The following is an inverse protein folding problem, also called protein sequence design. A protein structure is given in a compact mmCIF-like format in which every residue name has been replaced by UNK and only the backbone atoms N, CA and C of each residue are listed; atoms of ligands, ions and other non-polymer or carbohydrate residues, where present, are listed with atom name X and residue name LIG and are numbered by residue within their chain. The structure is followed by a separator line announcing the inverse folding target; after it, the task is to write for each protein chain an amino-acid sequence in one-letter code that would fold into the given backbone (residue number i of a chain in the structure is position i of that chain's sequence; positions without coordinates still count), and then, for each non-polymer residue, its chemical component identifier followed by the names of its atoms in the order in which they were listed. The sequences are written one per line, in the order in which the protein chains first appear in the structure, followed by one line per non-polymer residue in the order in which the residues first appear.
data_IF_999647539627
#
_entry.id   IF_999647539627
#
_cell.length_a   1.000
_cell.length_b   1.000
_cell.length_c   1.000
_cell.angle_alpha   90.00
_cell.angle_beta   90.00
_cell.angle_gamma   90.00
#
_symmetry.space_group_name_H-M   'P 1'
#
loop_
_entity.id
_entity.type
_entity.pdbx_description
1 polymer ?
#
# COMPACT_ATOMS: atom_id res chain seq x y z
N UNK A 1 -2.73 -28.58 -32.72
CA UNK A 1 -2.86 -29.40 -31.70
C UNK A 1 -1.67 -29.28 -30.66
N UNK A 2 -1.46 -28.98 -29.53
CA UNK A 2 -0.49 -29.03 -28.68
C UNK A 2 -0.85 -30.19 -27.62
N UNK A 3 -0.44 -30.73 -27.52
CA UNK A 3 -0.23 -31.90 -26.64
C UNK A 3 -0.21 -31.36 -25.37
N UNK A 4 -1.67 -31.93 -24.57
CA UNK A 4 -1.55 -31.70 -22.90
C UNK A 4 -2.96 -31.29 -22.69
N UNK A 5 -4.00 -30.47 -23.49
CA UNK A 5 -5.10 -30.25 -23.29
C UNK A 5 -6.26 -30.68 -23.30
N UNK A 6 -6.90 -31.26 -22.42
CA UNK A 6 -8.19 -31.77 -22.78
C UNK A 6 -9.65 -31.12 -22.68
N UNK A 7 -10.21 -30.67 -23.31
CA UNK A 7 -11.40 -29.65 -22.65
C UNK A 7 -12.46 -30.48 -22.08
N UNK A 8 -12.82 -29.45 -20.94
CA UNK A 8 -13.72 -29.65 -19.82
C UNK A 8 -14.83 -30.00 -20.37
N UNK A 9 -16.07 -31.36 -19.59
CA UNK A 9 -16.87 -31.59 -20.08
C UNK A 9 -17.72 -30.28 -19.33
N UNK A 10 -18.79 -30.05 -20.32
CA UNK A 10 -19.94 -28.93 -20.08
C UNK A 10 -20.85 -29.12 -19.13
N UNK A 11 -20.42 -29.11 -17.99
CA UNK A 11 -22.07 -29.31 -16.98
C UNK A 11 -22.45 -28.08 -16.31
N UNK A 12 -21.52 -27.03 -16.69
CA UNK A 12 -22.23 -25.73 -15.60
C UNK A 12 -21.66 -24.24 -16.52
N UNK A 13 -22.17 -23.86 -16.57
CA UNK A 13 -22.00 -22.36 -17.84
C UNK A 13 -20.73 -21.62 -17.34
N UNK A 14 -20.37 -21.54 -16.20
CA UNK A 14 -19.38 -21.01 -15.94
C UNK A 14 -18.00 -21.58 -16.49
N UNK A 15 -17.55 -23.08 -16.39
CA UNK A 15 -16.54 -23.93 -16.85
C UNK A 15 -16.46 -23.30 -18.28
N UNK A 16 -17.10 -23.60 -19.00
CA UNK A 16 -17.60 -22.97 -20.62
C UNK A 16 -17.11 -21.79 -20.90
N UNK A 17 -17.64 -20.51 -20.05
CA UNK A 17 -17.05 -19.22 -20.71
C UNK A 17 -15.86 -19.15 -20.22
N UNK A 18 -15.20 -19.55 -19.20
CA UNK A 18 -13.34 -19.50 -19.03
C UNK A 18 -12.40 -20.34 -20.15
N UNK A 19 -13.31 -21.35 -20.53
CA UNK A 19 -12.46 -22.34 -21.56
C UNK A 19 -12.57 -21.77 -22.88
N UNK A 20 -13.64 -21.21 -22.91
CA UNK A 20 -13.93 -20.35 -24.23
C UNK A 20 -13.15 -19.04 -24.48
N UNK A 21 -12.50 -18.10 -23.28
CA UNK A 21 -12.12 -17.09 -23.94
C UNK A 21 -10.64 -17.78 -23.51
N UNK A 22 -10.36 -18.64 -23.07
CA UNK A 22 -8.85 -19.42 -23.39
C UNK A 22 -9.00 -20.18 -24.38
N UNK A 23 -9.85 -20.41 -25.28
CA UNK A 23 -9.70 -20.36 -26.93
C UNK A 23 -9.46 -19.45 -28.05
N UNK A 24 -10.30 -18.57 -27.36
CA UNK A 24 -10.03 -17.40 -27.88
C UNK A 24 -8.39 -16.64 -28.71
N UNK A 25 -7.85 -17.23 -27.63
CA UNK A 25 -6.33 -16.21 -28.30
C UNK A 25 -5.72 -17.51 -28.82
N UNK A 26 -6.19 -18.82 -29.70
CA UNK A 26 -5.23 -20.08 -30.79
C UNK A 26 -6.67 -20.58 -31.08
N UNK A 27 -6.67 -19.94 -32.86
CA UNK A 27 -7.23 -20.20 -33.92
C UNK A 27 -7.52 -21.29 -34.04
N UNK A 28 -6.65 -22.86 -33.70
CA UNK A 28 -7.31 -24.08 -33.54
C UNK A 28 -8.17 -24.82 -32.77
N UNK A 29 -8.11 -24.00 -31.30
CA UNK A 29 -8.97 -23.98 -30.58
C UNK A 29 -10.30 -23.59 -30.40
N UNK A 30 -10.34 -22.65 -30.85
CA UNK A 30 -11.90 -22.01 -31.30
C UNK A 30 -13.14 -22.45 -31.86
N UNK A 31 -12.75 -23.57 -33.03
CA UNK A 31 -13.01 -24.45 -33.73
C UNK A 31 -13.90 -25.49 -32.95
N UNK A 32 -12.95 -25.68 -31.55
CA UNK A 32 -14.24 -26.72 -30.93
C UNK A 32 -15.17 -26.51 -30.08
N UNK A 33 -14.89 -24.88 -29.62
CA UNK A 33 -16.32 -24.23 -29.08
C UNK A 33 -17.77 -23.97 -29.51
N UNK A 34 -17.54 -23.55 -31.30
CA UNK A 34 -18.29 -23.78 -32.24
C UNK A 34 -19.07 -24.79 -32.86
N UNK A 35 -18.55 -25.85 -32.41
CA UNK A 35 -19.00 -27.20 -33.05
C UNK A 35 -19.79 -27.49 -31.77
N UNK A 36 -19.29 -27.25 -30.89
CA UNK A 36 -19.57 -27.38 -29.22
C UNK A 36 -21.56 -26.77 -28.90
N UNK A 37 -21.14 -25.63 -29.39
CA UNK A 37 -22.62 -24.58 -29.33
C UNK A 37 -23.60 -25.19 -30.31
N UNK A 38 -23.14 -25.69 -31.33
CA UNK A 38 -24.47 -26.29 -32.73
C UNK A 38 -25.46 -27.36 -31.99
N UNK A 39 -24.37 -27.96 -31.98
CA UNK A 39 -25.08 -29.43 -31.06
C UNK A 39 -25.95 -29.18 -29.84
N UNK A 40 -26.03 -28.01 -29.48
CA UNK A 40 -26.51 -27.70 -27.79
C UNK A 40 -27.52 -26.43 -28.06
N UNK A 41 -28.14 -25.96 -29.24
CA UNK A 41 -29.06 -25.17 -29.52
C UNK A 41 -30.10 -25.88 -29.47
N UNK A 42 -31.85 -25.45 -29.00
CA UNK A 42 -32.87 -26.04 -29.45
C UNK A 42 -33.40 -24.77 -30.56
N UNK A 43 -33.37 -25.94 -31.99
CA UNK A 43 -35.10 -25.41 -32.26
C UNK A 43 -34.08 -24.65 -33.88
N UNK A 44 -35.09 -25.65 -35.42
CA UNK A 44 -35.27 -25.18 -36.72
C UNK A 44 -33.63 -25.15 -37.10
N UNK A 45 -33.85 -26.03 -38.48
CA UNK A 45 -32.87 -26.44 -39.84
C UNK A 45 -32.00 -25.12 -40.05
N UNK A 46 -32.61 -24.22 -39.88
CA UNK A 46 -32.32 -22.70 -40.38
C UNK A 46 -31.62 -21.66 -39.79
N UNK A 47 -31.36 -22.07 -38.12
CA UNK A 47 -30.09 -21.66 -37.44
C UNK A 47 -29.11 -22.18 -37.24
N UNK A 48 -28.91 -23.79 -37.63
CA UNK A 48 -28.37 -24.50 -37.63
C UNK A 48 -27.37 -24.25 -39.01
N UNK A 49 -28.12 -24.41 -40.10
CA UNK A 49 -27.56 -24.40 -41.42
C UNK A 49 -26.69 -22.70 -41.86
N UNK A 50 -26.84 -21.24 -40.63
CA UNK A 50 -26.48 -20.22 -40.59
C UNK A 50 -24.95 -20.52 -39.71
N UNK A 51 -25.47 -20.94 -38.61
CA UNK A 51 -23.77 -21.50 -37.64
C UNK A 51 -22.94 -21.84 -38.17
N UNK A 52 -23.53 -22.97 -39.87
CA UNK A 52 -22.53 -23.84 -40.38
C UNK A 52 -21.91 -22.99 -41.37
N UNK A 53 -22.98 -22.21 -41.88
CA UNK A 53 -22.12 -21.33 -43.08
C UNK A 53 -20.76 -20.53 -42.26
N UNK A 54 -21.51 -19.77 -41.71
CA UNK A 54 -20.43 -19.03 -40.94
C UNK A 54 -19.06 -19.27 -40.22
N UNK A 55 -19.54 -20.58 -39.62
CA UNK A 55 -18.23 -21.82 -39.62
C UNK A 55 -17.44 -21.78 -40.76
N UNK A 56 -17.85 -22.08 -42.02
CA UNK A 56 -17.22 -22.39 -42.61
C UNK A 56 -15.98 -21.31 -43.70
N UNK A 57 -16.91 -19.80 -43.27
CA UNK A 57 -16.43 -18.31 -44.09
C UNK A 57 -14.80 -18.02 -42.94
N UNK A 58 -14.22 -18.74 -41.88
CA UNK A 58 -13.28 -18.38 -41.29
C UNK A 58 -13.28 -16.92 -40.55
N UNK A 59 -12.67 -16.67 -39.21
CA UNK A 59 -13.00 -15.96 -38.51
C UNK A 59 -12.81 -14.47 -39.10
N UNK A 60 -13.39 -13.37 -39.28
CA UNK A 60 -12.72 -12.22 -39.92
C UNK A 60 -13.88 -11.08 -39.35
N UNK A 61 -12.87 -10.22 -37.62
CA UNK A 61 -13.68 -9.41 -37.93
C UNK A 61 -13.51 -8.14 -38.53
N UNK A 62 -13.64 -8.47 -39.36
CA UNK A 62 -14.09 -6.90 -40.49
C UNK A 62 -15.50 -7.20 -40.86
N UNK A 63 -15.56 -8.53 -40.63
CA UNK A 63 -17.04 -8.79 -40.96
C UNK A 63 -18.61 -8.74 -39.71
N UNK A 64 -17.80 -8.62 -38.72
CA UNK A 64 -19.06 -8.37 -37.85
C UNK A 64 -18.86 -6.83 -37.41
N UNK A 65 -17.61 -5.98 -37.98
CA UNK A 65 -18.02 -4.38 -37.68
C UNK A 65 -18.84 -3.62 -38.81
N UNK A 66 -18.65 -4.23 -40.47
CA UNK A 66 -19.36 -3.89 -41.17
C UNK A 66 -20.93 -4.62 -40.93
N UNK A 67 -21.33 -5.33 -40.12
CA UNK A 67 -22.46 -5.71 -40.01
C UNK A 67 -22.85 -4.83 -39.01
N UNK A 68 -22.57 -4.64 -37.89
CA UNK A 68 -22.92 -3.38 -37.12
C UNK A 68 -23.37 -2.29 -37.45
N UNK A 69 -22.53 -2.12 -39.00
CA UNK A 69 -23.07 -0.52 -39.45
C UNK A 69 -24.14 -0.56 -40.37
N UNK A 70 -24.34 -1.77 -40.69
CA UNK A 70 -25.47 -1.97 -41.63
C UNK A 70 -26.74 -2.20 -40.98
N UNK A 71 -26.57 -2.85 -39.71
CA UNK A 71 -28.12 -2.87 -38.75
C UNK A 71 -28.29 -1.35 -38.55
N UNK A 72 -27.49 -0.91 -38.10
CA UNK A 72 -28.76 0.47 -38.33
C UNK A 72 -28.97 1.61 -39.29
N UNK A 73 -28.91 1.13 -40.67
CA UNK A 73 -28.98 1.49 -41.79
C UNK A 73 -30.45 0.61 -41.86
N UNK A 74 -31.05 0.05 -41.33
CA UNK A 74 -32.48 -1.01 -41.82
C UNK A 74 -33.39 -0.39 -41.27
N UNK A 75 -33.93 0.64 -42.57
CA UNK A 75 -35.30 1.02 -42.74
C UNK A 75 -35.72 0.61 -44.00
N UNK A 76 -35.13 -0.36 -44.91
CA UNK A 76 -35.69 -0.14 -46.42
C UNK A 76 -35.24 -1.54 -47.10
N UNK A 77 -34.29 -2.23 -46.76
CA UNK A 77 -33.70 -3.77 -47.56
C UNK A 77 -34.34 -4.90 -47.04
N UNK A 78 -35.22 -5.24 -48.41
CA UNK A 78 -35.39 -6.70 -48.12
C UNK A 78 -34.56 -8.00 -47.83
N UNK A 79 -34.40 -8.57 -47.23
CA UNK A 79 -34.26 -9.73 -46.70
C UNK A 79 -32.80 -9.79 -45.87
N UNK A 80 -32.63 -10.49 -45.00
CA UNK A 80 -31.15 -10.29 -44.06
C UNK A 80 -29.90 -10.96 -45.28
N UNK A 81 -30.46 -11.90 -46.46
CA UNK A 81 -29.44 -12.67 -47.34
C UNK A 81 -28.82 -11.95 -48.35
N UNK A 82 -29.72 -11.06 -48.66
CA UNK A 82 -29.02 -9.76 -49.65
C UNK A 82 -28.72 -8.82 -49.14
N UNK A 83 -28.23 -8.76 -47.44
CA UNK A 83 -27.35 -7.65 -46.76
C UNK A 83 -26.27 -8.62 -46.58
N UNK A 84 -26.51 -9.90 -46.38
CA UNK A 84 -24.92 -10.30 -46.07
C UNK A 84 -23.89 -10.26 -47.51
N UNK A 85 -24.86 -10.82 -48.43
CA UNK A 85 -24.11 -10.86 -49.71
C UNK A 85 -23.50 -9.46 -50.12
N UNK A 86 -24.17 -7.94 -50.31
CA UNK A 86 -23.81 -6.93 -50.26
C UNK A 86 -22.45 -7.05 -49.29
N UNK A 87 -22.28 -7.08 -48.20
CA UNK A 87 -21.12 -6.83 -47.10
C UNK A 87 -20.18 -7.85 -47.44
N UNK A 88 -20.31 -8.73 -47.87
CA UNK A 88 -19.12 -9.61 -48.93
C UNK A 88 -18.59 -8.81 -49.64
N UNK A 89 -19.36 -8.31 -50.85
CA UNK A 89 -18.91 -7.84 -51.79
C UNK A 89 -17.80 -6.61 -51.62
N UNK A 90 -18.18 -6.01 -50.22
CA UNK A 90 -17.73 -4.45 -49.88
C UNK A 90 -16.48 -4.92 -49.53
N UNK A 91 -16.12 -6.39 -48.49
CA UNK A 91 -15.06 -6.46 -47.43
C UNK A 91 -14.28 -7.25 -48.44
N UNK A 92 -14.89 -7.91 -49.60
CA UNK A 92 -13.54 -8.14 -50.87
C UNK A 92 -13.31 -6.85 -51.40
N UNK A 93 -13.34 -5.74 -51.23
CA UNK A 93 -13.16 -4.70 -51.70
C UNK A 93 -11.75 -4.31 -50.81
N UNK A 94 -12.01 -4.27 -49.64
CA UNK A 94 -10.95 -3.43 -48.85
C UNK A 94 -9.48 -4.67 -48.46
N UNK A 95 -8.12 -3.79 -48.46
CA UNK A 95 -7.19 -4.83 -48.16
C UNK A 95 -7.07 -5.18 -46.74
N UNK A 96 -6.57 -6.47 -46.40
CA UNK A 96 -6.70 -6.51 -45.47
C UNK A 96 -5.61 -6.02 -44.36
N UNK A 97 -5.94 -5.52 -43.64
CA UNK A 97 -5.27 -4.29 -42.09
C UNK A 97 -5.81 -5.07 -40.95
N UNK A 98 -4.62 -5.69 -40.23
CA UNK A 98 -4.90 -5.67 -38.64
C UNK A 98 -5.92 -4.59 -38.20
N UNK A 99 -6.81 -5.12 -37.56
CA UNK A 99 -7.78 -4.15 -36.42
C UNK A 99 -6.64 -3.22 -35.43
N UNK A 100 -7.43 -1.96 -35.34
CA UNK A 100 -6.59 -0.75 -34.53
C UNK A 100 -6.79 -1.17 -33.15
N UNK A 101 -6.19 -0.01 -32.59
CA UNK A 101 -6.35 -0.18 -31.03
C UNK A 101 -8.07 0.00 -30.49
N UNK A 102 -8.64 0.51 -31.72
CA UNK A 102 -9.90 1.31 -31.00
C UNK A 102 -10.83 0.88 -31.07
N UNK A 103 -10.81 -0.36 -32.07
CA UNK A 103 -11.81 -1.59 -32.73
C UNK A 103 -11.44 -2.73 -31.65
N UNK A 104 -10.58 -2.79 -30.89
CA UNK A 104 -9.66 -3.83 -30.11
C UNK A 104 -10.46 -3.71 -28.52
N UNK A 105 -10.32 -2.03 -27.91
CA UNK A 105 -11.16 -1.48 -27.25
C UNK A 105 -12.35 -1.75 -26.69
N UNK A 106 -13.21 -1.82 -28.03
CA UNK A 106 -14.36 -2.19 -28.23
C UNK A 106 -15.16 -3.48 -27.30
N UNK A 107 -14.05 -4.90 -27.65
CA UNK A 107 -14.03 -5.81 -27.30
C UNK A 107 -13.97 -6.48 -25.44
N UNK A 108 -13.61 -5.62 -24.85
CA UNK A 108 -13.42 -5.80 -23.25
C UNK A 108 -14.33 -6.13 -22.74
N UNK A 109 -14.56 -7.05 -21.66
CA UNK A 109 -15.74 -7.43 -21.17
C UNK A 109 -16.37 -6.30 -20.00
N UNK A 110 -17.14 -5.85 -19.95
CA UNK A 110 -18.21 -5.23 -18.87
C UNK A 110 -17.62 -6.16 -17.63
N UNK A 111 -16.69 -5.09 -16.47
CA UNK A 111 -16.51 -5.41 -15.20
C UNK A 111 -17.57 -5.61 -14.67
N UNK A 112 -17.46 -6.70 -13.99
CA UNK A 112 -18.42 -6.69 -12.55
C UNK A 112 -18.31 -5.74 -11.77
N UNK A 113 -19.41 -5.42 -10.83
CA UNK A 113 -18.93 -4.94 -9.31
C UNK A 113 -18.23 -6.11 -8.51
N UNK A 114 -18.50 -7.19 -8.99
CA UNK A 114 -18.35 -8.05 -7.71
C UNK A 114 -16.33 -8.46 -7.99
N UNK A 115 -15.93 -8.47 -8.94
CA UNK A 115 -14.78 -8.04 -9.28
C UNK A 115 -13.94 -7.02 -8.59
N UNK A 116 -14.63 -5.80 -8.25
CA UNK A 116 -13.94 -4.98 -7.59
C UNK A 116 -13.84 -5.28 -5.65
N UNK A 117 -15.22 -5.76 -5.13
CA UNK A 117 -14.79 -6.13 -4.09
C UNK A 117 -14.00 -7.60 -3.54
N UNK A 118 -13.81 -8.39 -4.31
CA UNK A 118 -12.89 -9.34 -4.62
C UNK A 118 -11.47 -8.61 -4.22
N UNK A 119 -11.78 -7.68 -5.11
CA UNK A 119 -10.09 -7.26 -5.66
C UNK A 119 -9.56 -6.93 -4.19
N UNK A 120 -10.62 -5.54 -3.78
CA UNK A 120 -10.17 -5.09 -2.24
C UNK A 120 -10.32 -6.04 -0.73
N UNK A 121 -11.26 -7.13 -0.73
CA UNK A 121 -10.88 -8.39 -0.30
C UNK A 121 -9.89 -8.78 0.11
N UNK A 122 -8.62 -9.35 -1.39
CA UNK A 122 -7.33 -9.65 -1.64
C UNK A 122 -6.50 -8.93 -0.82
N UNK A 123 -6.86 -7.62 -1.20
CA UNK A 123 -5.87 -6.22 -0.68
C UNK A 123 -5.87 -6.41 0.91
N UNK A 124 -6.73 -6.01 1.50
CA UNK A 124 -7.22 -6.61 3.12
C UNK A 124 -7.09 -7.82 3.68
N UNK A 125 -6.95 -8.68 3.08
CA UNK A 125 -6.15 -10.01 3.17
C UNK A 125 -4.45 -10.09 3.01
N UNK A 126 -4.26 -9.74 2.12
CA UNK A 126 -2.34 -10.10 1.73
C UNK A 126 -2.21 -8.35 1.39
N UNK A 127 -1.94 -7.14 2.89
CA UNK A 127 -1.42 -6.14 2.21
C UNK A 127 -0.25 -5.89 1.86
N UNK A 128 0.39 -6.79 1.89
CA UNK A 128 1.93 -6.10 0.93
C UNK A 128 2.02 -6.94 -0.37
N UNK A 129 0.90 -7.53 -0.50
CA UNK A 129 1.00 -7.83 -2.50
C UNK A 129 0.54 -6.75 -3.49
N UNK A 130 1.35 -6.10 -4.29
CA UNK A 130 1.04 -5.44 -5.09
C UNK A 130 0.41 -5.53 -6.54
N UNK A 131 0.31 -6.73 -6.95
CA UNK A 131 -0.18 -7.57 -7.54
C UNK A 131 -2.13 -6.95 -7.66
N UNK A 132 -2.85 -7.26 -6.43
CA UNK A 132 -4.29 -7.40 -7.11
C UNK A 132 -4.18 -5.79 -7.03
N UNK A 133 -2.97 -4.78 -6.15
CA UNK A 133 -3.72 -3.16 -6.72
C UNK A 133 -3.25 -3.08 -7.51
N UNK A 134 -2.00 -3.11 -8.75
CA UNK A 134 -1.80 -3.30 -9.94
C UNK A 134 -3.47 -3.60 -10.68
N UNK A 135 -3.63 -4.67 -10.60
CA UNK A 135 -5.01 -5.12 -11.15
C UNK A 135 -6.39 -3.89 -10.79
N UNK A 136 -6.01 -3.81 -9.44
CA UNK A 136 -7.47 -2.56 -9.14
C UNK A 136 -7.06 -1.26 -9.59
N UNK A 137 -6.13 -1.20 -9.67
CA UNK A 137 -5.33 0.78 -10.72
C UNK A 137 -5.96 0.29 -11.62
N UNK A 138 -5.39 -0.45 -12.78
CA UNK A 138 -6.32 -0.60 -14.27
C UNK A 138 -7.81 -0.80 -14.38
N UNK A 139 -8.46 -0.90 -13.34
CA UNK A 139 -10.07 -1.03 -13.53
C UNK A 139 -10.25 -0.08 -12.99
N UNK A 140 -10.36 0.53 -11.97
CA UNK A 140 -10.25 1.88 -11.90
C UNK A 140 -10.32 2.93 -12.85
N UNK A 141 -8.76 3.17 -13.18
CA UNK A 141 -8.97 3.96 -14.37
C UNK A 141 -9.94 3.69 -15.72
N UNK A 142 -9.49 2.68 -15.80
CA UNK A 142 -10.80 2.59 -17.03
C UNK A 142 -12.52 2.75 -16.61
N UNK A 143 -12.49 3.04 -15.51
CA UNK A 143 -14.11 4.07 -14.87
C UNK A 143 -13.69 4.89 -14.69
N UNK A 144 -12.74 5.78 -15.11
CA UNK A 144 -12.10 7.03 -14.83
C UNK A 144 -12.08 7.40 -13.09
N UNK A 145 -11.86 6.54 -12.31
CA UNK A 145 -11.96 6.94 -10.91
C UNK A 145 -10.24 7.11 -10.65
N UNK A 146 -10.38 8.29 -9.97
CA UNK A 146 -9.13 9.37 -9.80
C UNK A 146 -8.25 8.35 -8.56
N UNK A 147 -8.74 7.29 -8.07
CA UNK A 147 -8.13 6.45 -7.24
C UNK A 147 -6.98 5.29 -7.92
N UNK A 148 -7.82 5.05 -8.86
CA UNK A 148 -6.84 4.16 -10.10
C UNK A 148 -5.21 4.57 -10.55
N UNK A 149 -5.49 6.42 -11.02
CA UNK A 149 -4.34 7.07 -10.78
C UNK A 149 -3.57 6.98 -9.86
N UNK A 150 -3.57 7.43 -8.69
CA UNK A 150 -3.28 7.47 -7.48
C UNK A 150 -2.46 6.15 -7.26
N UNK A 151 -3.57 4.83 -7.19
CA UNK A 151 -2.46 3.43 -6.98
C UNK A 151 -1.30 3.38 -7.60
N UNK A 152 -1.50 3.39 -9.13
CA UNK A 152 -0.69 3.69 -10.33
C UNK A 152 1.08 4.33 -9.81
N UNK A 153 0.27 5.63 -9.57
CA UNK A 153 1.40 6.59 -9.31
C UNK A 153 2.57 6.27 -8.62
N UNK A 154 1.55 5.25 -6.92
CA UNK A 154 2.51 4.86 -5.95
C UNK A 154 3.08 3.82 -5.89
N UNK A 155 2.48 2.84 -6.96
CA UNK A 155 3.42 1.65 -7.26
C UNK A 155 5.06 1.95 -8.15
N UNK A 156 4.59 2.93 -9.13
CA UNK A 156 5.68 3.11 -9.86
C UNK A 156 6.68 4.17 -8.94
N UNK A 157 6.32 4.82 -7.81
CA UNK A 157 7.11 5.36 -6.98
C UNK A 157 7.67 4.18 -5.99
N UNK A 158 6.85 3.27 -5.61
CA UNK A 158 7.60 2.20 -4.53
C UNK A 158 8.63 1.26 -5.63
N UNK A 159 8.47 1.24 -6.68
CA UNK A 159 9.13 0.52 -7.87
C UNK A 159 10.86 1.07 -8.44
N UNK A 160 10.48 2.64 -7.66
CA UNK A 160 11.70 3.40 -8.05
C UNK A 160 11.83 3.59 -9.30
N UNK A 161 10.37 3.81 -9.59
CA UNK A 161 10.16 4.86 -11.15
C UNK A 161 9.08 6.26 -10.74
N UNK A 162 9.22 6.52 -9.58
CA UNK A 162 8.83 7.97 -9.65
C UNK A 162 9.38 8.76 -9.80
N UNK A 163 9.03 9.89 -9.99
CA UNK A 163 9.05 11.70 -10.97
C UNK A 163 8.78 12.77 -10.10
N UNK A 164 9.09 13.74 -10.01
CA UNK A 164 8.72 14.92 -9.41
C UNK A 164 7.20 15.15 -9.80
N UNK A 165 6.94 15.26 -11.15
CA UNK A 165 5.67 15.60 -11.33
C UNK A 165 5.00 14.33 -11.13
N UNK A 166 4.94 13.34 -11.02
CA UNK A 166 4.45 12.12 -10.44
C UNK A 166 3.96 12.34 -8.89
N UNK A 167 4.76 13.07 -8.36
CA UNK A 167 4.78 12.90 -6.63
C UNK A 167 3.53 14.25 -6.44
N UNK A 168 4.02 15.71 -7.17
CA UNK A 168 2.91 16.48 -7.32
C UNK A 168 1.84 16.33 -7.63
N UNK A 169 1.60 15.01 -8.20
CA UNK A 169 0.38 14.53 -8.94
C UNK A 169 -0.64 13.78 -8.12
N UNK A 170 0.53 13.22 -7.04
CA UNK A 170 -0.34 12.47 -5.94
C UNK A 170 -0.10 13.18 -5.31
N UNK A 171 0.00 14.47 -4.84
CA UNK A 171 -0.15 15.46 -3.92
C UNK A 171 -1.60 16.01 -4.13
N UNK A 172 -1.81 16.01 -5.12
CA UNK A 172 -2.93 16.49 -6.41
C UNK A 172 -4.07 15.84 -5.95
N UNK A 173 -3.95 14.67 -6.23
CA UNK A 173 -5.24 13.32 -6.10
C UNK A 173 -5.29 13.57 -4.39
N UNK A 174 -4.39 13.40 -3.45
CA UNK A 174 -4.52 12.71 -2.49
C UNK A 174 -5.41 14.15 -1.39
N UNK A 175 -5.33 15.31 -2.36
CA UNK A 175 -5.75 16.52 -1.56
C UNK A 175 -7.41 16.50 -1.81
N UNK A 176 -7.49 16.32 -2.98
CA UNK A 176 -8.98 16.46 -3.80
C UNK A 176 -9.59 15.15 -3.24
N UNK A 177 -9.69 14.28 -3.19
CA UNK A 177 -10.33 12.77 -3.04
C UNK A 177 -10.30 12.40 -1.88
N UNK A 178 -8.75 12.55 -1.31
CA UNK A 178 -8.34 11.58 -0.16
C UNK A 178 -9.15 11.47 0.93
N UNK A 179 -10.36 12.33 1.53
CA UNK A 179 -11.48 12.78 2.10
C UNK A 179 -12.01 11.53 1.89
N UNK A 180 -12.93 10.98 0.61
CA UNK A 180 -13.75 10.20 0.37
C UNK A 180 -13.32 8.86 0.36
N UNK A 181 -11.83 8.45 0.01
CA UNK A 181 -11.24 7.45 -0.13
C UNK A 181 -11.13 6.94 1.49
N UNK A 182 -11.62 7.96 2.20
CA UNK A 182 -11.34 7.17 3.94
C UNK A 182 -12.60 6.88 4.06
N UNK A 183 -13.97 6.64 3.63
CA UNK A 183 -15.10 6.41 3.52
C UNK A 183 -15.26 6.92 5.51
N UNK A 184 -16.08 5.55 6.33
CA UNK A 184 -16.46 6.37 7.26
C UNK A 184 -15.29 6.71 8.43
N UNK A 185 -14.41 6.32 7.97
CA UNK A 185 -12.95 6.79 8.64
C UNK A 185 -12.63 8.20 9.08
N UNK A 186 -12.82 8.83 7.96
CA UNK A 186 -12.73 10.16 8.20
C UNK A 186 -13.43 11.28 9.17
N UNK A 187 -14.31 10.49 10.02
CA UNK A 187 -15.13 10.79 11.30
C UNK A 187 -13.66 10.77 12.63
N UNK A 188 -12.98 10.24 12.61
CA UNK A 188 -12.17 9.71 13.51
C UNK A 188 -10.26 9.31 13.02
N UNK A 189 -10.10 10.10 11.80
CA UNK A 189 -8.95 10.72 11.08
C UNK A 189 -8.67 12.00 11.51
N UNK A 190 -7.71 12.61 12.26
CA UNK A 190 -7.11 13.72 12.23
C UNK A 190 -6.47 13.66 11.13
N UNK A 191 -5.31 13.12 11.11
CA UNK A 191 -4.53 12.97 9.71
C UNK A 191 -4.22 11.47 9.32
N UNK A 192 -4.41 11.46 7.72
CA UNK A 192 -3.97 10.04 7.45
C UNK A 192 -2.94 10.18 6.27
N UNK A 193 -2.38 8.73 6.12
CA UNK A 193 -1.80 8.55 5.06
C UNK A 193 -1.91 7.46 4.42
N UNK A 194 -2.08 7.70 3.04
CA UNK A 194 -2.40 6.68 1.68
C UNK A 194 -0.87 6.19 1.18
N UNK A 195 -0.65 4.82 0.58
CA UNK A 195 0.53 4.21 0.40
C UNK A 195 -0.38 3.04 -0.72
N UNK A 196 0.11 3.27 -1.89
CA UNK A 196 -0.67 2.09 -3.33
C UNK A 196 -1.94 2.18 -2.95
N UNK A 197 -2.37 3.38 -2.73
CA UNK A 197 -4.22 3.63 -2.86
C UNK A 197 -4.69 3.67 -1.65
N UNK A 198 -4.04 3.03 -0.35
CA UNK A 198 -4.89 2.19 0.23
C UNK A 198 -4.18 3.14 1.84
N UNK A 199 -4.91 3.17 2.92
CA UNK A 199 -5.00 3.41 4.14
C UNK A 199 -3.97 2.73 5.03
N UNK A 200 -2.18 3.47 5.39
CA UNK A 200 -1.32 2.72 5.79
C UNK A 200 -1.10 3.36 7.49
N UNK A 201 -1.12 4.60 7.81
CA UNK A 201 -1.13 5.85 8.81
C UNK A 201 -2.55 5.95 9.17
N UNK A 202 -2.74 5.67 10.55
CA UNK A 202 -3.78 6.74 11.02
C UNK A 202 -4.12 7.21 12.34
N UNK A 203 -4.12 8.54 12.08
CA UNK A 203 -3.99 9.81 13.25
C UNK A 203 -5.38 10.00 13.98
N UNK A 204 -5.43 9.74 15.46
CA UNK A 204 -7.09 9.81 15.54
C UNK A 204 -7.41 11.00 15.91
N UNK A 205 -8.39 11.42 15.84
CA UNK A 205 -8.89 12.78 15.94
C UNK A 205 -9.20 13.04 17.92
N UNK A 206 -9.97 13.75 18.26
CA UNK A 206 -10.29 13.86 19.66
C UNK A 206 -11.92 13.06 19.85
N UNK A 207 -11.92 13.37 21.49
CA UNK A 207 -13.55 12.42 21.38
C UNK A 207 -14.30 13.04 20.58
N UNK A 208 -14.74 14.46 20.45
CA UNK A 208 -15.52 14.74 19.65
C UNK A 208 -15.98 14.11 18.27
N UNK A 209 -15.45 12.78 17.57
CA UNK A 209 -15.37 12.12 16.44
C UNK A 209 -16.87 11.57 16.32
N UNK A 210 -16.52 10.54 15.96
CA UNK A 210 -17.67 9.52 15.20
C UNK A 210 -18.48 9.52 17.12
N UNK A 211 -19.74 9.02 17.22
CA UNK A 211 -20.48 8.95 18.38
C UNK A 211 -20.51 7.51 18.45
N UNK A 212 -20.68 7.12 19.71
CA UNK A 212 -21.09 5.72 20.23
C UNK A 212 -21.33 4.58 18.92
N UNK A 213 -22.63 4.21 18.44
CA UNK A 213 -22.97 3.66 17.63
C UNK A 213 -22.54 3.83 16.16
N UNK A 214 -21.42 4.42 15.85
CA UNK A 214 -21.31 4.96 14.67
C UNK A 214 -19.26 4.65 14.87
N UNK A 215 -18.77 4.30 15.60
CA UNK A 215 -17.63 4.03 16.51
C UNK A 215 -17.69 2.60 16.38
N UNK A 216 -18.45 1.88 17.14
CA UNK A 216 -18.54 -0.04 16.55
C UNK A 216 -18.97 -0.24 15.33
N UNK A 217 -19.08 0.44 14.37
CA UNK A 217 -19.23 0.08 13.10
C UNK A 217 -17.73 0.59 12.62
N UNK A 218 -16.92 1.15 12.90
CA UNK A 218 -15.47 1.74 12.66
C UNK A 218 -14.79 0.75 13.06
N UNK A 219 -14.72 0.01 14.18
CA UNK A 219 -14.06 -0.33 14.58
C UNK A 219 -13.58 -1.73 13.95
N UNK A 220 -14.75 -2.09 13.30
CA UNK A 220 -14.30 -3.36 12.58
C UNK A 220 -14.52 -2.97 10.90
N UNK A 221 -14.24 -2.02 10.65
CA UNK A 221 -14.72 -1.35 9.11
C UNK A 221 -13.42 -2.48 8.71
N UNK A 222 -13.53 -2.73 7.36
CA UNK A 222 -12.49 -3.30 6.33
C UNK A 222 -11.32 -2.63 6.09
N UNK A 223 -11.59 -0.77 6.01
CA UNK A 223 -10.36 -0.28 5.40
C UNK A 223 -9.41 -0.57 6.59
N UNK A 224 -9.52 -1.03 7.62
CA UNK A 224 -8.29 -0.70 8.88
C UNK A 224 -7.31 -1.57 8.51
N UNK A 225 -7.77 -2.55 7.19
CA UNK A 225 -7.02 -3.82 7.41
C UNK A 225 -5.29 -3.71 6.72
N UNK A 226 -5.55 -2.20 5.97
CA UNK A 226 -3.95 -1.79 5.63
C UNK A 226 -3.67 -0.93 6.26
N UNK A 227 -4.11 -0.63 7.84
CA UNK A 227 -3.35 0.51 8.22
C UNK A 227 -2.39 -0.24 9.39
N UNK A 228 -1.01 0.13 8.79
CA UNK A 228 0.35 -0.30 9.62
C UNK A 228 0.67 0.55 10.66
N UNK A 229 0.52 1.64 10.85
CA UNK A 229 0.94 2.68 11.81
C UNK A 229 -0.32 3.47 12.63
N UNK A 230 -0.65 3.23 13.66
CA UNK A 230 -1.68 4.18 14.94
C UNK A 230 -1.52 4.82 15.55
N UNK A 231 -1.70 5.90 15.47
CA UNK A 231 -1.31 7.17 16.28
C UNK A 231 -2.46 7.58 16.79
N UNK A 232 -2.39 7.56 18.49
CA UNK A 232 -3.46 8.42 19.23
C UNK A 232 -3.98 9.48 18.84
N UNK A 233 -3.54 10.42 18.61
CA UNK A 233 -3.95 11.81 17.89
C UNK A 233 -4.23 12.48 19.54
N UNK A 234 -5.25 12.97 19.28
CA UNK A 234 -6.25 13.73 20.36
C UNK A 234 -7.20 12.76 21.21
N UNK A 235 -7.12 11.38 20.57
CA UNK A 235 -7.84 10.42 21.57
C UNK A 235 -8.14 10.27 22.35
N UNK A 236 -8.93 9.65 23.14
CA UNK A 236 -8.91 8.74 24.39
C UNK A 236 -8.08 7.06 24.49
N UNK A 237 -7.86 7.10 25.23
CA UNK A 237 -7.05 5.47 25.83
C UNK A 237 -7.67 4.45 25.50
N UNK A 238 -9.00 4.39 25.97
CA UNK A 238 -9.87 3.52 25.77
C UNK A 238 -10.45 3.24 24.09
N UNK A 239 -10.69 4.10 23.10
CA UNK A 239 -10.56 4.00 21.66
C UNK A 239 -9.46 4.20 20.78
N UNK A 240 -8.44 4.11 21.46
CA UNK A 240 -7.40 3.80 20.92
C UNK A 240 -7.01 2.44 21.24
N UNK A 241 -7.14 1.83 22.15
CA UNK A 241 -7.26 0.35 22.95
C UNK A 241 -8.38 -0.05 21.79
N UNK A 242 -9.43 0.39 21.74
CA UNK A 242 -10.28 -0.79 20.99
C UNK A 242 -9.75 -0.99 19.45
N UNK A 243 -8.95 0.33 19.10
CA UNK A 243 -8.68 -0.20 17.59
C UNK A 243 -7.36 -0.98 17.31
N UNK A 244 -6.91 -0.61 18.58
CA UNK A 244 -5.79 -1.56 18.86
C UNK A 244 -5.65 -3.39 18.67
N UNK A 245 -6.76 -3.34 19.53
CA UNK A 245 -7.26 -5.02 19.75
C UNK A 245 -8.49 -5.34 18.28
N UNK A 246 -8.96 -4.42 17.48
CA UNK A 246 -9.43 -5.07 16.38
C UNK A 246 -9.04 -5.60 15.16
N UNK A 247 -9.89 -7.11 15.36
CA UNK A 247 -9.66 -8.15 14.43
C UNK A 247 -9.75 -7.01 12.50
N UNK A 248 -10.09 -6.58 12.25
CA UNK A 248 -9.83 -5.47 11.39
C UNK A 248 -8.71 -5.47 11.10
N UNK A 249 -7.56 -4.52 11.96
CA UNK A 249 -6.48 -4.34 12.23
C UNK A 249 -5.17 -5.12 11.74
N UNK A 250 -5.48 -6.31 10.59
CA UNK A 250 -4.76 -7.43 10.58
C UNK A 250 -2.92 -6.62 9.95
N UNK A 251 -3.00 -5.70 9.25
CA UNK A 251 -1.76 -4.88 9.13
C UNK A 251 -0.90 -4.34 10.36
N UNK A 252 -1.36 -3.94 11.02
CA UNK A 252 -0.80 -3.30 12.37
C UNK A 252 0.39 -3.78 12.96
N UNK A 253 1.21 -2.81 12.93
CA UNK A 253 2.87 -2.94 13.01
C UNK A 253 3.04 -2.09 14.53
N UNK A 254 2.90 -0.82 14.31
CA UNK A 254 3.24 0.20 14.59
C UNK A 254 2.13 0.73 16.03
N UNK A 255 2.38 1.18 17.27
CA UNK A 255 1.90 1.77 17.92
C UNK A 255 2.46 2.93 19.02
N UNK A 256 1.47 3.68 19.62
CA UNK A 256 2.76 4.47 20.89
C UNK A 256 1.44 3.45 22.16
N UNK A 257 2.16 3.51 23.58
CA UNK A 257 2.19 3.29 24.80
C UNK A 257 1.67 4.32 25.52
N UNK A 258 0.83 4.93 26.26
CA UNK A 258 1.26 5.82 26.87
C UNK A 258 0.56 5.91 28.08
N UNK A 259 -1.01 4.92 28.40
CA UNK A 259 -1.68 4.85 29.29
C UNK A 259 -2.21 2.92 29.59
N UNK A 260 -2.83 2.86 31.02
CA UNK A 260 -3.45 1.47 31.09
C UNK A 260 -4.37 0.99 30.12
N UNK A 261 -5.17 1.84 29.39
CA UNK A 261 -6.45 1.12 28.55
C UNK A 261 -5.32 0.82 27.05
N UNK A 262 -4.53 1.31 26.95
CA UNK A 262 -3.59 0.78 25.95
C UNK A 262 -3.23 -0.27 26.35
N UNK A 263 -2.62 -0.61 27.32
CA UNK A 263 -1.64 -1.92 27.82
C UNK A 263 -3.42 -3.18 28.00
N UNK A 264 -4.18 -2.80 28.57
CA UNK A 264 -5.25 -3.62 28.28
C UNK A 264 -5.96 -4.23 26.36
N UNK A 265 -5.82 -2.82 25.72
CA UNK A 265 -5.66 -3.28 24.35
C UNK A 265 -4.66 -4.20 23.45
N UNK A 266 -3.55 -3.83 24.61
CA UNK A 266 -2.49 -4.61 24.08
C UNK A 266 -2.90 -6.00 24.37
N UNK A 267 -3.30 -6.32 25.40
CA UNK A 267 -3.80 -7.82 26.14
C UNK A 267 -4.65 -8.54 24.68
N UNK A 268 -5.39 -7.89 24.07
CA UNK A 268 -6.39 -8.26 23.68
C UNK A 268 -5.81 -8.64 21.87
N UNK A 269 -4.67 -7.39 21.22
CA UNK A 269 -4.81 -7.82 19.99
C UNK A 269 -3.95 -8.93 19.33
N UNK A 270 -4.27 -9.06 18.39
CA UNK A 270 -4.07 -10.30 17.37
C UNK A 270 -2.54 -9.47 16.54
N UNK A 271 -2.58 -8.09 16.31
CA UNK A 271 -1.66 -7.33 15.64
C UNK A 271 -0.20 -8.53 15.61
N UNK A 272 0.44 -8.16 14.92
CA UNK A 272 2.06 -9.03 14.86
C UNK A 272 2.94 -7.31 15.10
N UNK A 273 2.98 -6.96 16.51
CA UNK A 273 3.56 -5.54 16.28
C UNK A 273 5.01 -5.82 16.08
N UNK A 274 5.54 -4.72 15.83
CA UNK A 274 7.10 -4.63 15.39
C UNK A 274 8.16 -3.33 16.02
N UNK A 275 7.10 -2.14 16.39
CA UNK A 275 7.42 -1.56 16.91
C UNK A 275 6.52 -0.88 17.75
N UNK A 276 6.73 -0.67 19.23
CA UNK A 276 6.34 -0.01 20.56
C UNK A 276 6.97 1.62 20.77
N UNK A 277 5.94 2.69 20.91
CA UNK A 277 6.31 3.72 21.18
C UNK A 277 6.17 4.29 22.48
N UNK A 278 6.49 4.67 23.17
CA UNK A 278 6.48 4.88 24.97
C UNK A 278 6.71 6.60 25.09
N UNK A 279 5.94 7.27 25.03
CA UNK A 279 5.93 8.59 25.27
C UNK A 279 5.95 9.31 26.61
N UNK A 280 4.76 8.86 27.35
CA UNK A 280 4.51 9.22 28.66
C UNK A 280 4.05 7.72 29.55
N UNK A 281 4.26 6.84 30.14
CA UNK A 281 3.30 6.02 30.52
C UNK A 281 3.77 6.29 32.52
N UNK A 282 4.24 7.06 32.50
CA UNK A 282 4.50 7.53 33.89
C UNK A 282 2.95 8.50 34.65
N UNK A 283 2.59 8.83 33.24
CA UNK A 283 1.47 9.93 33.97
C UNK A 283 0.04 8.97 34.44
N UNK A 284 0.14 7.54 34.39
CA UNK A 284 -0.91 7.06 35.04
C UNK A 284 -0.69 6.01 36.22
N UNK A 285 0.81 5.82 37.07
CA UNK A 285 1.23 5.93 38.35
C UNK A 285 1.70 4.49 38.45
N UNK A 286 1.27 3.78 37.20
CA UNK A 286 2.40 2.43 37.11
C UNK A 286 3.77 2.48 36.41
N UNK A 287 4.74 2.22 37.01
CA UNK A 287 6.16 1.82 36.41
C UNK A 287 6.70 1.01 35.19
N UNK A 288 6.86 1.65 34.56
CA UNK A 288 7.31 1.25 32.76
C UNK A 288 7.90 -0.12 32.75
N UNK A 289 8.69 -0.55 33.94
CA UNK A 289 9.18 -2.00 33.85
C UNK A 289 8.66 -3.07 34.26
N UNK A 290 7.05 -2.90 35.40
CA UNK A 290 6.40 -3.49 35.64
C UNK A 290 5.15 -3.79 35.13
N UNK A 291 4.75 -3.22 34.04
CA UNK A 291 3.88 -2.91 33.23
C UNK A 291 3.65 -2.70 31.42
N UNK A 292 4.68 -2.33 31.11
CA UNK A 292 5.21 -2.13 29.45
C UNK A 292 5.90 -3.34 28.98
N UNK A 293 7.00 -3.72 29.64
CA UNK A 293 7.89 -4.42 29.96
C UNK A 293 7.37 -6.27 29.60
N UNK A 294 6.38 -6.23 30.37
CA UNK A 294 5.54 -7.50 30.62
C UNK A 294 4.74 -7.94 29.15
N UNK A 295 3.99 -6.29 28.89
CA UNK A 295 2.85 -6.54 27.83
C UNK A 295 3.78 -6.25 26.48
N UNK A 296 5.03 -6.44 26.25
CA UNK A 296 5.46 -6.19 25.23
C UNK A 296 6.44 -7.24 24.78
N UNK A 297 6.63 -8.26 26.18
CA UNK A 297 7.25 -9.65 25.82
C UNK A 297 7.10 -10.33 25.20
N UNK A 298 5.41 -10.49 24.93
CA UNK A 298 4.53 -11.29 24.28
C UNK A 298 4.68 -11.89 23.26
N UNK A 299 5.37 -10.40 22.39
CA UNK A 299 5.20 -10.32 20.68
C UNK A 299 6.99 -10.30 20.26
N UNK A 300 6.33 -12.03 20.18
CA UNK A 300 7.94 -12.70 19.13
C UNK A 300 8.50 -11.79 17.98
N UNK A 301 7.63 -10.79 17.31
CA UNK A 301 7.72 -9.97 16.10
C UNK A 301 8.30 -8.49 16.32
N UNK A 302 8.78 -8.36 17.87
CA UNK A 302 9.21 -7.17 18.33
C UNK A 302 10.36 -6.79 18.02
N UNK A 303 10.83 -5.75 17.38
CA UNK A 303 12.01 -5.55 17.18
C UNK A 303 12.48 -4.44 17.75
N UNK A 304 11.96 -3.55 17.68
CA UNK A 304 11.97 -1.83 18.53
C UNK A 304 11.30 -1.37 19.06
N UNK A 305 11.70 -0.65 20.15
CA UNK A 305 11.03 0.32 21.47
C UNK A 305 11.11 1.74 21.10
N UNK A 306 10.40 2.65 22.05
CA UNK A 306 10.97 3.91 22.35
C UNK A 306 10.85 4.04 23.77
N UNK A 307 12.16 4.73 24.25
CA UNK A 307 11.64 4.94 25.47
C UNK A 307 12.69 6.18 25.92
N UNK A 308 12.50 6.36 27.09
CA UNK A 308 13.25 7.42 27.88
C UNK A 308 14.25 6.92 28.03
N UNK A 309 15.56 7.70 28.26
CA UNK A 309 16.95 7.76 28.70
C UNK A 309 16.64 6.46 30.22
N UNK A 310 16.07 6.92 31.13
CA UNK A 310 16.15 6.34 32.19
C UNK A 310 15.90 4.97 32.04
N UNK A 311 14.33 4.94 31.20
CA UNK A 311 13.83 3.99 31.12
C UNK A 311 15.17 2.45 30.32
N UNK A 312 15.86 2.66 29.52
CA UNK A 312 16.94 2.31 28.90
C UNK A 312 17.50 1.05 29.78
N UNK A 313 17.90 1.11 30.75
CA UNK A 313 18.74 -0.09 31.51
C UNK A 313 17.44 -1.26 31.82
N UNK A 314 16.49 -0.86 32.50
CA UNK A 314 15.01 -1.72 32.66
C UNK A 314 15.18 -2.73 30.59
N UNK A 315 14.67 -1.98 30.15
CA UNK A 315 14.19 -2.48 28.41
C UNK A 315 15.47 -3.27 28.33
N UNK A 316 17.02 -3.13 28.48
CA UNK A 316 18.02 -3.98 28.17
C UNK A 316 18.26 -4.99 29.45
N UNK A 317 18.02 -4.97 30.58
CA UNK A 317 17.53 -6.16 31.13
C UNK A 317 16.19 -7.22 31.24
N UNK A 318 15.42 -6.34 30.33
CA UNK A 318 14.09 -7.47 30.36
C UNK A 318 14.49 -8.46 28.85
N UNK A 319 13.43 -9.45 28.93
CA UNK A 319 13.36 -10.35 27.68
C UNK A 319 13.47 -9.97 26.62
N UNK A 320 12.88 -8.63 26.14
CA UNK A 320 12.89 -8.07 24.90
C UNK A 320 14.19 -7.64 24.83
N UNK A 321 15.10 -7.22 25.44
CA UNK A 321 16.53 -6.93 25.07
C UNK A 321 16.98 -7.91 24.11
N UNK A 322 16.89 -9.23 24.05
CA UNK A 322 17.40 -10.30 22.73
C UNK A 322 16.76 -9.87 21.29
N UNK A 323 15.99 -9.72 20.91
CA UNK A 323 15.36 -9.36 19.91
C UNK A 323 15.31 -7.95 19.34
N UNK A 324 15.33 -7.23 20.23
CA UNK A 324 15.63 -5.86 19.77
C UNK A 324 16.40 -5.54 18.34
N UNK A 325 16.49 -5.12 17.42
CA UNK A 325 17.26 -4.54 16.51
C UNK A 325 17.28 -2.71 16.48
N UNK A 326 16.41 -2.17 16.94
CA UNK A 326 16.27 -0.63 16.64
C UNK A 326 15.83 -0.74 18.53
N UNK A 327 16.58 0.09 19.14
CA UNK A 327 16.21 1.46 20.28
C UNK A 327 16.31 2.53 20.27
N UNK A 328 15.05 3.47 20.20
CA UNK A 328 14.66 4.86 20.19
C UNK A 328 14.69 5.43 21.53
N UNK A 329 15.71 6.15 22.00
CA UNK A 329 15.87 6.85 22.97
C UNK A 329 15.17 8.25 22.78
N UNK A 330 14.68 8.84 23.60
CA UNK A 330 14.61 10.00 23.86
C UNK A 330 15.44 10.59 25.61
N UNK A 331 16.09 11.56 25.05
CA UNK A 331 17.25 11.80 26.21
C UNK A 331 18.56 13.10 25.85
N UNK A 332 19.00 13.04 26.89
CA UNK A 332 20.58 13.97 26.42
C UNK A 332 21.41 13.15 25.55
N UNK A 333 21.84 13.80 24.40
CA UNK A 333 22.67 13.17 23.15
C UNK A 333 23.75 12.10 23.95
N UNK A 334 24.30 13.46 24.85
CA UNK A 334 25.77 13.13 25.39
C UNK A 334 25.62 11.29 26.06
N UNK A 335 24.64 11.51 27.41
CA UNK A 335 24.77 10.38 27.98
C UNK A 335 23.85 9.45 26.94
N UNK A 336 23.23 9.44 25.82
CA UNK A 336 22.55 8.45 25.31
C UNK A 336 23.87 7.35 24.09
N UNK A 337 24.49 8.68 23.65
CA UNK A 337 25.72 8.10 23.24
C UNK A 337 26.72 7.74 24.23
N UNK A 338 26.77 7.55 25.03
CA UNK A 338 27.87 7.03 26.00
C UNK A 338 27.30 6.09 26.78
N UNK A 339 26.45 5.90 26.65
CA UNK A 339 25.29 4.64 27.26
C UNK A 339 25.30 3.37 26.20
N UNK A 340 25.38 3.70 24.79
CA UNK A 340 24.93 2.90 23.75
C UNK A 340 26.61 2.30 23.48
N UNK A 341 27.93 2.93 23.79
CA UNK A 341 29.06 2.88 23.41
C UNK A 341 29.50 1.81 23.98
N UNK A 342 29.05 1.52 25.08
CA UNK A 342 28.82 0.07 25.97
C UNK A 342 27.75 -0.92 25.30
N UNK A 343 27.67 -0.75 24.59
CA UNK A 343 26.61 -2.04 24.06
C UNK A 343 27.15 -2.96 23.25
N UNK A 344 27.60 -3.83 23.89
CA UNK A 344 27.69 -5.45 22.98
C UNK A 344 27.43 -6.19 21.88
N UNK A 345 26.23 -5.38 21.56
CA UNK A 345 24.97 -6.10 20.47
C UNK A 345 25.02 -5.55 19.32
N UNK A 346 25.12 -5.69 17.85
CA UNK A 346 24.89 -4.40 17.61
C UNK A 346 23.05 -4.10 17.14
N UNK A 347 22.98 -3.45 18.07
CA UNK A 347 21.51 -2.35 18.08
C UNK A 347 21.37 -0.93 17.75
N UNK A 348 20.72 -0.88 16.41
CA UNK A 348 20.72 0.65 16.34
C UNK A 348 19.48 1.42 17.20
N UNK A 349 20.87 2.49 17.45
CA UNK A 349 20.27 3.85 18.57
C UNK A 349 19.67 4.67 17.36
N UNK A 350 18.91 4.99 18.21
CA UNK A 350 17.98 6.83 17.19
C UNK A 350 17.50 7.17 18.30
N UNK A 351 18.13 8.38 18.32
CA UNK A 351 18.25 9.48 19.29
C UNK A 351 17.10 10.73 18.32
N UNK A 352 15.76 10.58 19.25
CA UNK A 352 14.66 11.49 18.89
C UNK A 352 14.07 12.55 19.67
N UNK A 353 13.66 13.83 19.43
CA UNK A 353 13.44 14.49 20.27
C UNK A 353 12.17 14.12 21.16
N UNK A 354 10.98 13.10 20.78
CA UNK A 354 10.35 12.46 21.24
C UNK A 354 10.05 11.11 21.28
N UNK A 355 9.64 10.08 22.23
CA UNK A 355 9.08 8.96 21.87
C UNK A 355 7.68 8.62 21.79
N UNK A 356 6.99 9.57 20.13
CA UNK A 356 6.23 9.58 19.75
C UNK A 356 6.11 8.46 18.35
N UNK A 357 5.55 7.95 17.87
CA UNK A 357 5.78 6.83 16.90
C UNK A 357 6.01 7.55 15.50
N UNK A 358 5.44 8.92 15.60
CA UNK A 358 6.01 10.00 14.54
C UNK A 358 7.84 10.19 14.55
N UNK A 359 8.21 10.30 15.53
CA UNK A 359 9.45 10.76 15.55
C UNK A 359 10.57 9.33 15.88
N UNK A 360 9.71 8.48 15.74
CA UNK A 360 10.41 6.75 15.83
C UNK A 360 10.49 6.26 13.97
N UNK A 361 9.43 6.31 13.16
CA UNK A 361 9.41 5.63 12.21
C UNK A 361 9.90 6.81 10.83
N UNK A 362 9.96 8.29 10.97
CA UNK A 362 10.51 9.55 10.03
C UNK A 362 11.63 9.87 10.28
N UNK A 363 12.36 9.95 9.41
CA UNK A 363 13.99 9.97 9.71
C UNK A 363 13.76 11.90 9.71
N UNK A 364 12.74 12.59 8.98
CA UNK A 364 12.62 14.20 9.32
C UNK A 364 11.12 14.62 10.03
N UNK A 365 10.44 15.26 10.89
CA UNK A 365 9.33 15.10 11.75
C UNK A 365 9.20 16.44 11.71
N UNK A 366 8.77 17.51 11.19
CA UNK A 366 8.48 18.68 11.43
C UNK A 366 10.05 19.67 11.64
N UNK A 367 10.36 19.38 10.76
CA UNK A 367 12.10 19.66 10.89
C UNK A 367 12.34 19.52 11.81
N UNK A 368 12.56 18.55 13.03
CA UNK A 368 13.05 18.34 14.22
C UNK A 368 14.27 17.39 14.08
N UNK A 369 14.50 16.61 12.86
CA UNK A 369 15.43 15.90 13.02
C UNK A 369 15.37 14.80 13.54
N UNK A 370 16.72 13.85 13.25
CA UNK A 370 16.87 12.67 14.03
C UNK A 370 18.34 12.25 14.13
N UNK A 371 19.25 11.31 15.29
CA UNK A 371 20.13 10.67 14.97
C UNK A 371 20.07 9.38 15.18
N UNK A 372 20.69 8.11 14.10
CA UNK A 372 20.64 7.01 14.01
C UNK A 372 22.29 6.75 14.07
N UNK A 373 22.44 5.78 14.94
CA UNK A 373 23.83 5.45 14.87
C UNK A 373 23.62 3.93 15.19
N UNK A 374 24.65 3.09 14.24
CA UNK A 374 24.91 1.44 13.96
C UNK A 374 25.87 0.91 14.07
N UNK A 375 26.20 -0.25 14.00
CA UNK A 375 27.23 -0.85 13.87
C UNK A 375 27.26 -2.06 12.52
N UNK A 376 28.39 -1.40 11.41
CA UNK A 376 28.31 -2.50 10.56
C UNK A 376 29.85 -2.96 10.32
N UNK A 377 30.03 -4.51 10.39
CA UNK A 377 31.35 -4.45 10.34
C UNK A 377 32.67 -3.88 11.22
N UNK A 378 32.09 -4.05 12.02
CA UNK A 378 33.03 -2.97 13.39
C UNK A 378 33.43 -1.64 13.44
N UNK A 379 32.36 -0.88 12.34
CA UNK A 379 32.74 0.70 11.90
C UNK A 379 31.55 1.31 12.51
N UNK A 380 31.57 2.22 13.17
CA UNK A 380 30.07 2.73 13.61
C UNK A 380 29.82 3.69 12.40
N UNK A 381 28.58 3.82 12.25
CA UNK A 381 27.72 4.60 11.18
C UNK A 381 26.63 5.29 12.11
N UNK A 382 27.00 7.00 11.72
CA UNK A 382 26.07 7.67 12.21
C UNK A 382 25.25 8.19 10.90
N UNK A 383 24.06 7.85 11.18
CA UNK A 383 22.75 8.89 10.03
C UNK A 383 22.53 10.14 10.91
N UNK A 384 22.05 11.07 10.32
CA UNK A 384 21.76 12.80 10.49
C UNK A 384 20.95 13.34 9.94
N UNK A 385 19.40 14.13 10.26
CA UNK A 385 19.05 14.41 9.55
C UNK A 385 18.40 15.34 10.43
N UNK A 386 18.06 16.65 9.53
CA UNK A 386 17.58 17.85 10.20
C UNK A 386 18.65 18.54 11.07
N UNK A 387 17.98 19.77 12.68
CA UNK A 387 18.43 20.19 12.84
C UNK A 387 20.01 19.62 14.31
N UNK A 388 19.61 18.23 13.88
CA UNK A 388 20.84 17.71 14.10
C UNK A 388 22.28 17.40 13.96
N UNK A 389 21.98 17.85 12.37
CA UNK A 389 23.02 17.60 12.16
C UNK A 389 24.27 18.93 12.35
N UNK A 390 24.04 20.14 13.02
CA UNK A 390 24.53 20.74 13.58
C UNK A 390 25.62 19.97 15.13
N UNK A 391 25.11 19.33 15.48
CA UNK A 391 25.27 18.89 16.99
C UNK A 391 26.24 17.95 16.63
N UNK A 392 26.08 17.54 15.83
CA UNK A 392 27.25 15.66 14.96
C UNK A 392 28.72 16.62 16.11
N UNK A 393 28.88 17.75 14.77
CA UNK A 393 30.22 18.08 15.35
C UNK A 393 30.52 18.41 16.51
N UNK A 394 29.89 18.57 17.49
CA UNK A 394 30.08 19.07 18.86
C UNK A 394 30.17 17.72 19.39
N UNK A 395 29.81 16.51 19.11
CA UNK A 395 29.93 15.26 19.82
C UNK A 395 30.59 13.99 19.50
N UNK A 396 31.76 14.68 18.08
CA UNK A 396 32.58 13.89 17.21
C UNK A 396 33.77 13.15 18.62
N UNK A 397 34.10 13.78 20.02
CA UNK A 397 34.71 13.12 20.73
C UNK A 397 33.99 12.44 21.29
N UNK A 398 33.02 12.00 21.55
CA UNK A 398 31.95 10.94 22.41
C UNK A 398 31.70 9.96 21.23
N UNK A 399 31.17 10.04 20.53
CA UNK A 399 30.87 8.97 19.03
C UNK A 399 31.87 8.65 18.03
N UNK A 400 32.98 8.91 17.90
CA UNK A 400 33.88 8.88 16.72
C UNK A 400 33.17 8.24 15.41
N UNK A 401 32.21 9.12 14.66
CA UNK A 401 31.96 7.89 13.52
C UNK A 401 33.15 7.21 12.16
N UNK A 402 32.93 5.97 11.90
CA UNK A 402 33.93 5.47 11.14
C UNK A 402 33.37 6.38 9.43
N UNK A 403 31.86 6.17 9.53
CA UNK A 403 31.08 6.49 8.46
C UNK A 403 30.04 7.86 8.93
N UNK A 404 29.43 8.94 8.19
CA UNK A 404 28.64 10.25 8.27
C UNK A 404 27.90 9.75 7.24
N UNK A 405 26.25 9.84 7.59
CA UNK A 405 25.49 9.83 6.56
C UNK A 405 24.58 10.73 6.90
N UNK A 406 24.48 12.29 6.10
CA UNK A 406 23.73 13.02 5.97
C UNK A 406 22.71 13.13 5.10
N UNK A 407 21.22 13.31 6.10
CA UNK A 407 20.23 13.20 4.90
C UNK A 407 19.78 15.10 4.62
N UNK A 408 19.88 15.06 3.32
CA UNK A 408 19.92 16.70 2.87
C UNK A 408 18.25 17.03 3.03
N UNK A 409 17.90 18.42 2.90
CA UNK A 409 18.61 19.64 3.11
C UNK A 409 19.56 19.76 4.51
N UNK A 410 20.98 19.83 4.21
CA UNK A 410 21.61 20.46 5.31
C UNK A 410 21.93 21.77 4.64
N UNK A 411 22.23 22.74 5.49
CA UNK A 411 21.74 24.20 5.94
C UNK A 411 23.68 24.46 5.61
N UNK A 412 24.03 25.84 4.25
CA UNK A 412 25.68 25.82 4.19
C UNK A 412 26.70 26.09 5.10
N UNK A 413 26.21 26.39 6.34
CA UNK A 413 27.08 26.27 7.52
C UNK A 413 27.20 24.90 8.37
N UNK A 414 26.33 24.34 7.74
CA UNK A 414 26.23 22.62 8.61
C UNK A 414 27.56 22.19 7.87
N UNK A 415 27.59 22.35 6.57
CA UNK A 415 27.99 21.63 5.42
C UNK A 415 29.67 22.21 5.64
N UNK A 416 29.97 23.34 5.52
CA UNK A 416 31.25 24.06 5.94
C UNK A 416 31.89 23.02 7.51
N UNK A 417 30.79 22.90 8.64
CA UNK A 417 31.46 22.36 9.77
C UNK A 417 31.83 21.16 9.43
N UNK A 418 30.81 20.71 9.12
CA UNK A 418 31.26 18.60 8.29
C UNK A 418 32.32 18.06 7.61
N UNK A 419 32.23 19.23 6.29
CA UNK A 419 33.82 19.61 5.72
C UNK A 419 34.98 19.25 6.42
N UNK A 420 34.70 20.14 7.33
CA UNK A 420 36.24 20.06 8.30
C UNK A 420 36.60 18.72 8.79
N UNK A 421 35.45 17.48 8.98
CA UNK A 421 35.70 16.52 9.34
C UNK A 421 36.33 15.54 8.03
N UNK A 422 36.44 16.28 7.03
CA UNK A 422 36.77 15.06 6.43
C UNK A 422 38.47 14.67 6.29
N UNK A 423 38.41 13.82 6.01
CA UNK A 423 39.70 12.80 6.07
C UNK A 423 40.02 11.85 7.36
N UNK A 424 38.84 12.29 8.56
CA UNK A 424 38.88 12.06 9.57
C UNK A 424 37.42 10.63 9.75
N UNK A 425 36.75 11.08 8.43
CA UNK A 425 35.70 10.09 8.64
C UNK A 425 34.89 10.10 6.98
N UNK A 426 34.69 8.87 6.95
CA UNK A 426 33.60 8.79 5.63
C UNK A 426 32.80 9.51 5.51
N UNK A 427 32.21 10.97 4.71
CA UNK A 427 30.75 11.88 4.49
C UNK A 427 30.09 10.93 3.37
N UNK A 428 28.48 10.42 3.53
CA UNK A 428 27.97 10.56 2.65
C UNK A 428 26.82 11.55 2.64
N UNK A 429 26.16 11.95 1.71
CA UNK A 429 25.05 12.90 1.74
C UNK A 429 24.19 12.18 1.03
N UNK A 430 23.27 11.79 2.21
CA UNK A 430 21.61 10.79 1.01
C UNK A 430 20.60 11.39 0.75
N UNK A 431 19.82 11.85 -0.33
CA UNK A 431 18.67 12.83 -0.62
C UNK A 431 17.58 12.04 0.64
N UNK A 432 16.61 12.85 0.96
CA UNK A 432 15.40 12.86 1.91
C UNK A 432 14.38 11.89 0.71
N UNK A 433 13.77 10.75 1.35
CA UNK A 433 13.03 10.21 1.06
C UNK A 433 11.79 11.04 1.00
N UNK A 434 11.10 10.50 -0.25
CA UNK A 434 9.78 11.19 -1.08
C UNK A 434 8.81 10.93 -0.16
N UNK A 435 8.24 11.89 0.42
CA UNK A 435 7.26 11.17 1.32
C UNK A 435 5.91 11.67 0.76
N UNK A 436 5.63 11.08 -0.29
CA UNK A 436 4.15 11.42 -1.27
C UNK A 436 2.83 10.65 -0.48
N UNK A 437 2.00 11.16 -0.51
CA UNK A 437 0.51 11.05 -0.39
C UNK A 437 0.11 11.19 1.12
N UNK A 438 0.20 11.87 1.88
CA UNK A 438 0.35 12.18 3.37
C UNK A 438 -2.10 13.27 2.78
N UNK A 439 -2.80 12.98 3.66
CA UNK A 439 -3.63 13.38 3.81
C UNK A 439 -3.34 13.91 5.19
N UNK A 440 -3.74 15.98 4.96
CA UNK A 440 -3.28 16.47 6.37
C UNK A 440 -4.22 16.68 7.15
N UNK A 441 -4.22 17.39 7.69
CA UNK A 441 -5.06 17.57 9.31
C UNK A 441 -7.06 17.81 8.44
N UNK A 442 -7.48 16.51 8.31
CA UNK A 442 -8.18 16.90 7.70
C UNK A 442 -9.34 17.75 8.81
N UNK A 443 -9.77 19.06 8.63
CA UNK A 443 -9.73 20.16 9.59
C UNK A 443 -11.47 19.70 9.39
N UNK A 444 -12.33 19.64 10.74
CA UNK A 444 -13.58 19.34 10.81
C UNK A 444 -14.35 20.46 10.32
#
# INVERSE_FOLDING_TARGET
LSRGWEPPAPKLHRTFHAAWLAAAADDVHRGWAARHIADKLPGSNAVRARLTALLAAGPDPRVDHELSLQLDKLGAIGGIEDLVSQVRVEIAKQPVRPPTENELAHFAPPVRTADLAALEHSIYANPDDDEPRAVLADLLQARGDPRGELIALQLAVAAGRGTDEGDARIEELVRDHGRSWLGPLHEIAYRAELRRGFLTRLELAGPEGAGAARWESIVEHPLLGTVEDLIPGESTGERYAELIASPAMTALRRIEVFDLAVIRGLERTHARLVHIACPNIYAVGARFEDVVLPACARFETLRSIACRLEEVTYVMRSPIAARLTTLTVVGEVTATLAFWRNFRRSIELVIAPHARLVGCTREDVEGRGSIRARREDNRVIIRVAGPWATAICEYQSLLPADRLELVEPITAAVAARIDQLAGKVEIVRIPRERQAGIIGAIAK
#
